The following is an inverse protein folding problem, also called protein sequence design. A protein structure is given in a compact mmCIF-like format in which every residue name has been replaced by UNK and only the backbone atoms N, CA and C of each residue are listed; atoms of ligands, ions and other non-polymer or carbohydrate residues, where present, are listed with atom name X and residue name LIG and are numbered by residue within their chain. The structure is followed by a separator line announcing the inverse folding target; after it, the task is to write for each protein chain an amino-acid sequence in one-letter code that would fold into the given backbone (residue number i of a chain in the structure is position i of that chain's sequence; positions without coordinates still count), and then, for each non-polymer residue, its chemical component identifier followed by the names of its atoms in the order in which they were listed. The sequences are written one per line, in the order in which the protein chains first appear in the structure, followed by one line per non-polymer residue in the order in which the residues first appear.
data_IF_281037140519
#
_entry.id   IF_281037140519
#
_cell.length_a   1.000
_cell.length_b   1.000
_cell.length_c   1.000
_cell.angle_alpha   90.00
_cell.angle_beta   90.00
_cell.angle_gamma   90.00
#
_symmetry.space_group_name_H-M   'P 1'
#
loop_
_entity.id
_entity.type
_entity.pdbx_description
1 polymer ?
#
# COMPACT_ATOMS: atom_id res chain seq x y z
N UNK A 1 -3.52 -14.94 -4.00
CA UNK A 1 -3.54 -13.43 -4.33
C UNK A 1 -2.18 -12.40 -4.55
N UNK A 2 -2.22 -12.19 -5.44
CA UNK A 2 -0.98 -11.19 -6.02
C UNK A 2 -1.28 -9.91 -6.39
N UNK A 3 -0.98 -8.80 -6.26
CA UNK A 3 -1.03 -7.49 -6.57
C UNK A 3 -0.29 -7.22 -7.55
N UNK A 4 -0.74 -7.63 -9.25
CA UNK A 4 -0.34 -7.21 -10.40
C UNK A 4 0.20 -6.27 -10.79
N UNK A 5 0.07 -4.81 -10.12
CA UNK A 5 -0.33 -3.20 -11.18
C UNK A 5 -1.05 -2.60 -10.02
N UNK A 6 -0.48 -1.59 -9.96
CA UNK A 6 -1.19 -0.47 -9.20
C UNK A 6 -1.23 1.20 -10.12
N UNK A 7 -2.37 1.41 -10.42
CA UNK A 7 -2.61 2.37 -11.07
C UNK A 7 -2.72 4.36 -10.42
N UNK A 8 -2.00 4.64 -10.00
CA UNK A 8 -2.54 6.12 -9.30
C UNK A 8 -3.65 7.10 -10.25
N UNK A 9 -4.92 7.00 -9.14
CA UNK A 9 -5.53 7.67 -10.01
C UNK A 9 -6.06 8.96 -9.13
N UNK A 10 -7.20 10.07 -9.44
CA UNK A 10 -7.53 11.52 -8.73
C UNK A 10 -7.51 11.33 -7.42
N UNK A 11 -8.31 10.03 -6.92
CA UNK A 11 -8.75 10.06 -5.83
C UNK A 11 -8.25 8.96 -5.22
N UNK A 12 -7.10 8.06 -5.35
CA UNK A 12 -5.96 7.29 -4.64
C UNK A 12 -5.73 6.30 -5.85
N UNK A 13 -5.56 4.92 -5.42
CA UNK A 13 -4.80 3.81 -5.94
C UNK A 13 -5.85 2.84 -6.64
N UNK A 14 -5.61 1.98 -7.69
CA UNK A 14 -6.18 0.94 -8.31
C UNK A 14 -5.21 0.30 -8.10
N UNK A 15 -5.37 -1.05 -7.52
CA UNK A 15 -4.66 -2.48 -7.11
C UNK A 15 -5.26 -3.45 -8.13
N UNK A 16 -4.86 -3.62 -8.77
CA UNK A 16 -5.29 -5.05 -9.41
C UNK A 16 -4.55 -6.39 -9.14
N UNK A 17 -5.57 -7.17 -8.82
CA UNK A 17 -5.18 -8.20 -7.93
C UNK A 17 -5.34 -9.43 -9.08
N UNK A 18 -4.45 -10.24 -9.36
CA UNK A 18 -4.60 -11.77 -9.82
C UNK A 18 -5.13 -12.32 -9.20
N UNK A 19 -6.02 -12.96 -9.43
CA UNK A 19 -6.71 -13.77 -8.95
C UNK A 19 -6.92 -15.57 -9.82
N UNK A 20 -7.17 -15.98 -9.25
CA UNK A 20 -7.11 -17.32 -10.42
C UNK A 20 -8.46 -18.51 -10.39
N UNK A 21 -9.33 -18.30 -9.02
CA UNK A 21 -10.41 -18.85 -8.43
C UNK A 21 -11.65 -18.02 -8.20
N UNK A 22 -12.83 -18.88 -7.56
CA UNK A 22 -14.08 -17.89 -6.92
C UNK A 22 -13.38 -17.57 -5.44
N UNK A 23 -12.71 -18.42 -5.26
CA UNK A 23 -12.66 -18.52 -3.17
C UNK A 23 -11.41 -17.31 -3.09
N UNK A 24 -10.44 -16.67 -4.39
CA UNK A 24 -9.52 -15.90 -4.14
C UNK A 24 -10.65 -14.07 -4.07
N UNK A 25 -11.63 -14.68 -5.04
CA UNK A 25 -12.55 -13.24 -5.03
C UNK A 25 -13.08 -13.15 -4.10
N UNK A 26 -13.90 -14.51 -3.18
CA UNK A 26 -14.36 -14.09 -1.89
C UNK A 26 -13.81 -13.91 -1.00
N UNK A 27 -12.30 -14.45 -0.65
CA UNK A 27 -11.24 -13.45 0.07
C UNK A 27 -11.12 -12.17 0.17
N UNK A 28 -11.03 -12.11 -0.75
CA UNK A 28 -10.78 -10.17 -1.86
C UNK A 28 -11.66 -9.40 -0.85
N UNK A 29 -12.52 -9.61 -0.94
CA UNK A 29 -14.60 -8.95 -0.88
C UNK A 29 -14.43 -8.84 0.88
N UNK A 30 -13.90 -10.17 0.92
CA UNK A 30 -13.95 -10.27 2.70
C UNK A 30 -12.83 -9.38 3.41
N UNK A 31 -12.09 -8.39 2.74
CA UNK A 31 -11.41 -7.65 3.30
C UNK A 31 -11.72 -6.53 4.48
N UNK A 32 -11.52 -6.27 5.18
CA UNK A 32 -11.83 -5.00 6.17
C UNK A 32 -10.81 -3.56 6.68
N UNK A 33 -11.30 -3.01 7.19
CA UNK A 33 -10.35 -1.74 7.67
C UNK A 33 -9.19 -2.18 8.72
N UNK A 34 -9.98 -3.19 9.40
CA UNK A 34 -9.53 -3.84 10.60
C UNK A 34 -8.09 -4.73 10.05
N UNK A 35 -8.13 -5.12 8.84
CA UNK A 35 -6.97 -5.89 8.09
C UNK A 35 -5.89 -5.00 7.43
N UNK A 36 -5.94 -4.00 7.11
CA UNK A 36 -5.21 -3.13 7.23
C UNK A 36 -4.15 -2.55 8.07
N UNK A 37 -2.43 -2.84 7.33
CA UNK A 37 -1.41 -2.59 8.56
C UNK A 37 -0.45 -1.66 7.52
N UNK A 38 0.93 -1.18 7.83
CA UNK A 38 1.50 -0.83 7.16
C UNK A 38 2.89 -0.86 7.95
N UNK A 39 3.62 -1.51 6.60
CA UNK A 39 5.43 -1.53 7.23
C UNK A 39 5.96 -0.41 6.73
N UNK A 40 6.93 -0.41 6.94
CA UNK A 40 8.26 0.06 6.88
C UNK A 40 9.09 -0.32 5.91
N UNK A 41 9.76 0.34 4.38
CA UNK A 41 10.76 -0.44 3.28
C UNK A 41 11.33 0.67 3.23
N UNK A 42 13.17 0.41 2.75
CA UNK A 42 14.06 1.30 2.30
C UNK A 42 13.39 2.25 1.52
N UNK A 43 12.37 2.09 0.26
CA UNK A 43 11.54 3.20 -0.46
C UNK A 43 10.41 3.83 -0.21
N UNK A 44 9.55 3.44 0.42
CA UNK A 44 8.40 4.27 1.34
C UNK A 44 7.71 2.95 2.60
N UNK A 45 6.55 3.10 1.81
CA UNK A 45 5.75 1.91 2.84
C UNK A 45 4.95 0.77 2.25
N UNK A 46 4.76 -0.64 2.87
CA UNK A 46 4.22 -1.49 2.13
C UNK A 46 2.49 -1.47 3.22
N UNK A 47 1.36 -0.99 2.07
CA UNK A 47 0.12 -1.33 2.69
C UNK A 47 -0.16 -2.94 2.47
N UNK A 48 -0.54 -3.17 3.70
CA UNK A 48 -0.82 -4.71 3.58
C UNK A 48 -2.28 -4.81 4.03
N UNK A 49 -3.06 -5.73 3.50
CA UNK A 49 -4.29 -6.22 3.25
C UNK A 49 -4.31 -7.51 3.45
N UNK A 50 -4.36 -8.35 4.68
CA UNK A 50 -4.03 -9.88 4.82
C UNK A 50 -2.90 -10.47 4.05
N UNK A 51 -3.05 -10.78 2.91
CA UNK A 51 -1.98 -11.74 2.18
C UNK A 51 -1.59 -10.78 1.52
N UNK A 52 -2.22 -9.49 0.72
CA UNK A 52 -1.73 -8.38 -0.28
C UNK A 52 -0.85 -7.33 -0.04
N UNK A 53 -0.39 -7.33 0.01
CA UNK A 53 1.02 -6.33 -0.35
C UNK A 53 1.08 -5.64 -1.04
N UNK A 54 0.59 -4.11 -0.82
CA UNK A 54 1.12 -3.07 -1.85
C UNK A 54 2.31 -2.00 -1.44
N UNK A 55 3.22 -1.85 -2.44
CA UNK A 55 4.12 -0.89 -2.02
C UNK A 55 3.87 0.49 -2.55
N UNK A 56 3.75 1.00 -1.58
CA UNK A 56 3.64 2.66 -1.80
C UNK A 56 5.33 3.68 -1.70
N UNK A 57 5.74 4.07 -2.80
CA UNK A 57 6.96 4.84 -2.67
C UNK A 57 6.44 6.01 -1.97
N UNK A 58 7.71 6.67 -1.18
CA UNK A 58 7.76 7.98 -0.81
C UNK A 58 7.02 8.95 -1.26
N UNK A 59 7.22 8.93 -2.82
CA UNK A 59 6.67 10.08 -3.31
C UNK A 59 5.35 9.85 -3.67
N UNK A 60 5.01 8.71 -3.45
CA UNK A 60 2.93 8.72 -3.82
C UNK A 60 2.86 8.60 -2.71
N UNK A 61 3.44 8.35 -1.34
CA UNK A 61 2.47 8.78 -0.09
C UNK A 61 2.64 9.80 -0.02
N UNK A 62 3.61 10.77 -0.32
CA UNK A 62 3.43 12.43 -0.06
C UNK A 62 1.80 12.96 -0.95
N UNK A 63 2.12 12.11 -2.08
CA UNK A 63 0.75 12.81 -2.84
C UNK A 63 -0.40 12.52 -1.94
N UNK A 64 -0.94 10.87 -1.57
CA UNK A 64 -1.85 10.65 -0.90
C UNK A 64 -2.45 11.39 -0.14
N UNK A 65 -1.15 12.21 1.04
CA UNK A 65 -1.77 12.67 2.37
C UNK A 65 -2.00 14.27 1.71
N UNK A 66 -1.69 14.57 0.77
CA UNK A 66 -1.78 15.63 0.49
C UNK A 66 -3.40 15.83 -0.97
N UNK A 67 -4.41 14.43 -1.15
CA UNK A 67 -5.50 14.62 -1.60
C UNK A 67 -6.22 14.98 -0.46
N UNK A 68 -7.50 14.92 -0.73
CA UNK A 68 -9.03 15.63 0.30
C UNK A 68 -9.57 14.04 0.70
N UNK A 69 -9.34 12.98 -0.29
CA UNK A 69 -9.65 11.75 0.07
C UNK A 69 -8.53 10.48 -0.60
N UNK A 70 -8.29 9.70 0.12
CA UNK A 70 -7.53 8.89 -0.66
C UNK A 70 -8.41 7.45 -0.03
N UNK A 71 -8.97 6.72 -1.30
CA UNK A 71 -9.24 5.11 -1.25
C UNK A 71 -7.78 4.41 -2.27
N UNK A 72 -7.95 2.75 -1.59
CA UNK A 72 -7.01 1.98 -2.16
C UNK A 72 -8.73 0.75 -2.84
N UNK A 73 -8.73 1.05 -4.14
CA UNK A 73 -9.96 -0.12 -4.61
C UNK A 73 -8.87 -1.07 -5.48
N UNK A 74 -9.54 -2.24 -4.78
CA UNK A 74 -8.54 -3.86 -5.46
C UNK A 74 -9.81 -4.13 -6.61
N UNK A 75 -9.41 -4.25 -7.61
CA UNK A 75 -9.89 -5.32 -8.59
C UNK A 75 -9.26 -6.26 -9.28
N UNK A 76 -10.18 -7.34 -8.80
CA UNK A 76 -10.02 -8.88 -9.01
C UNK A 76 -9.65 -8.81 -11.05
N UNK A 77 -8.49 -9.25 -11.29
CA UNK A 77 -8.01 -9.44 -12.74
C UNK A 77 -7.63 -11.00 -12.92
N UNK A 78 -8.71 -11.41 -13.72
CA UNK A 78 -8.52 -12.96 -14.47
C UNK A 78 -8.54 -12.49 -15.93
N UNK A 79 -7.84 -13.35 -16.47
CA UNK A 79 -7.91 -13.60 -18.08
C UNK A 79 -8.74 -13.88 -19.07
N UNK A 80 -10.36 -14.09 -18.28
CA UNK A 80 -11.71 -14.84 -18.61
C UNK A 80 -12.30 -13.87 -18.59
N UNK A 81 -12.19 -12.78 -18.15
CA UNK A 81 -13.22 -12.10 -17.51
C UNK A 81 -13.06 -10.29 -17.87
N UNK A 82 -14.24 -9.68 -18.07
CA UNK A 82 -13.76 -8.02 -17.81
C UNK A 82 -14.46 -7.47 -16.65
N UNK A 83 -13.55 -6.74 -15.99
CA UNK A 83 -13.92 -6.22 -14.92
C UNK A 83 -14.36 -4.54 -14.43
N UNK A 84 -15.38 -5.14 -14.94
CA UNK A 84 -16.24 -2.78 -14.37
C UNK A 84 -15.82 -2.29 -12.94
N UNK A 85 -16.27 -3.03 -12.07
CA UNK A 85 -16.01 -2.56 -10.54
C UNK A 85 -14.88 -3.11 -9.56
N UNK A 86 -14.71 -2.47 -9.03
CA UNK A 86 -13.77 -2.99 -7.80
C UNK A 86 -14.72 -3.44 -6.89
N UNK A 87 -13.78 -4.48 -6.49
CA UNK A 87 -15.01 -5.68 -5.74
C UNK A 87 -14.46 -4.98 -3.98
N UNK A 88 -13.77 -4.26 -3.67
CA UNK A 88 -13.59 -3.50 -2.34
C UNK A 88 -12.85 -2.10 -3.07
N UNK A 89 -13.38 -1.33 -1.83
CA UNK A 89 -12.90 0.48 -1.62
C UNK A 89 -12.32 0.60 -0.62
N UNK A 90 -11.18 0.38 -0.40
CA UNK A 90 -10.98 1.29 1.31
C UNK A 90 -10.38 2.21 1.37
N UNK A 91 -10.89 3.13 2.45
CA UNK A 91 -10.53 4.51 2.85
C UNK A 91 -9.31 4.38 3.52
N UNK A 92 -8.04 5.02 2.93
CA UNK A 92 -7.32 5.11 3.72
C UNK A 92 -7.35 6.06 5.18
N UNK A 93 -6.72 5.97 5.92
CA UNK A 93 -6.86 7.34 7.29
C UNK A 93 -5.81 8.34 7.10
N UNK A 94 -5.79 9.47 6.94
CA UNK A 94 -4.93 10.08 6.29
C UNK A 94 -3.94 10.57 8.16
N UNK A 95 -4.72 10.35 9.19
CA UNK A 95 -3.85 10.15 10.43
C UNK A 95 -2.33 9.29 10.33
N UNK A 96 -2.84 7.85 9.98
CA UNK A 96 -2.55 6.64 9.99
C UNK A 96 -1.20 6.83 8.77
N UNK A 97 -1.56 7.38 7.45
CA UNK A 97 -0.48 7.61 6.54
C UNK A 97 0.55 9.01 6.69
N UNK A 98 -0.24 9.48 7.80
CA UNK A 98 0.75 10.80 8.22
C UNK A 98 1.78 10.40 9.86
N UNK A 99 1.61 9.51 10.45
CA UNK A 99 2.01 8.81 11.51
C UNK A 99 3.10 8.00 10.53
N UNK A 100 2.60 7.38 9.54
CA UNK A 100 3.85 6.08 8.70
C UNK A 100 4.70 7.02 7.86
N UNK A 101 4.71 8.70 7.57
CA UNK A 101 5.48 8.89 6.93
C UNK A 101 6.73 9.36 8.05
N UNK A 102 5.78 9.69 8.98
CA UNK A 102 6.84 10.78 10.42
C UNK A 102 8.04 9.33 11.00
N UNK A 103 7.57 8.21 10.64
CA UNK A 103 7.85 6.99 11.36
C UNK A 103 9.25 6.38 9.98
N UNK A 104 8.47 6.61 8.83
CA UNK A 104 9.71 6.03 7.89
C UNK A 104 10.29 7.24 7.85
N UNK A 105 10.68 8.73 8.06
CA UNK A 105 11.48 9.70 8.12
C UNK A 105 12.47 9.19 9.08
N UNK A 106 11.83 9.20 10.70
CA UNK A 106 12.88 8.95 11.64
C UNK A 106 13.64 7.94 11.61
N UNK A 107 12.83 6.50 10.89
CA UNK A 107 13.85 4.87 11.00
C UNK A 107 14.83 5.65 10.14
N UNK A 108 14.40 6.18 8.72
CA UNK A 108 15.58 6.15 7.78
C UNK A 108 16.94 7.37 8.25
N UNK A 109 16.51 8.34 9.22
CA UNK A 109 17.61 8.70 9.75
C UNK A 109 18.11 8.35 11.03
N UNK A 110 17.78 7.18 11.35
CA UNK A 110 18.35 6.79 11.91
C UNK A 110 19.48 5.22 11.68
N UNK A 111 19.13 4.62 10.33
CA UNK A 111 19.57 4.25 10.04
C UNK A 111 21.12 4.98 9.23
N UNK A 112 20.87 6.00 8.69
CA UNK A 112 21.90 6.92 7.67
C UNK A 112 22.77 7.09 9.30
N UNK A 113 22.84 7.43 10.32
CA UNK A 113 23.38 7.76 11.66
C UNK A 113 24.13 6.36 11.88
N UNK A 114 23.75 5.52 11.70
CA UNK A 114 24.07 4.10 11.89
C UNK A 114 25.35 3.78 11.28
N UNK A 115 25.31 4.14 9.51
CA UNK A 115 26.26 4.21 9.09
C UNK A 115 27.52 5.13 9.18
N UNK A 116 27.58 6.31 9.57
CA UNK A 116 28.37 6.94 10.32
C UNK A 116 28.92 6.83 11.03
N UNK A 117 28.62 5.72 11.98
CA UNK A 117 28.92 5.67 12.65
C UNK A 117 30.09 4.55 12.86
N UNK A 118 29.82 3.78 11.92
CA UNK A 118 30.41 2.53 10.91
C UNK A 118 31.78 2.92 10.26
N UNK A 119 31.89 3.92 9.73
CA UNK A 119 32.79 4.24 9.22
C UNK A 119 33.97 5.46 9.67
N UNK A 120 33.92 5.76 11.17
CA UNK A 120 34.27 6.70 11.63
C UNK A 120 34.85 5.49 12.08
N UNK A 121 34.81 4.72 13.06
CA UNK A 121 35.11 3.98 13.70
C UNK A 121 36.52 2.30 13.30
N UNK A 122 36.49 2.93 12.30
CA UNK A 122 37.32 1.14 11.09
C UNK A 122 38.39 2.68 11.24
#
# INVERSE_FOLDING_TARGET
MQVFRCLKVNDGIIALVQVNNADEINELGNISKEDIKIELTEFGIILKARDIALPIPLALLEWLISQKQCFVAFYPISLESFVSEPIISLELSKEELREAKGAYNFWKKSQENKKEEVIKGG
#
